data_IF_669160629840
#
_entry.id   IF_669160629840
#
_cell.length_a   1.000
_cell.length_b   1.000
_cell.length_c   1.000
_cell.angle_alpha   90.00
_cell.angle_beta   90.00
_cell.angle_gamma   90.00
#
_symmetry.space_group_name_H-M   'P 1'
#
loop_
_entity.id
_entity.type
_entity.pdbx_description
1 polymer ?
#
# COMPACT_ATOMS: atom_id res chain seq x y z
N UNK A 1 -53.07 0.92 45.82
CA UNK A 1 -52.44 2.04 44.79
C UNK A 1 -51.38 1.22 44.07
N UNK A 2 -51.28 0.03 43.61
CA UNK A 2 -50.64 -0.79 42.89
C UNK A 2 -51.48 -0.87 41.10
N UNK A 3 -52.52 -0.68 40.95
CA UNK A 3 -53.21 -0.79 39.85
C UNK A 3 -52.41 0.20 38.56
N UNK A 4 -52.54 1.48 39.08
CA UNK A 4 -52.04 3.00 38.15
C UNK A 4 -50.54 2.92 37.57
N UNK A 5 -49.85 2.35 38.64
CA UNK A 5 -48.37 2.14 38.08
C UNK A 5 -48.22 1.23 37.46
N UNK A 6 -48.76 -0.09 37.55
CA UNK A 6 -48.60 -0.86 36.56
C UNK A 6 -49.52 -0.41 34.83
N UNK A 7 -50.51 0.23 34.95
CA UNK A 7 -51.06 0.51 33.90
C UNK A 7 -50.21 1.57 33.11
N UNK A 8 -49.62 2.56 33.67
CA UNK A 8 -48.29 3.33 33.28
C UNK A 8 -47.43 2.82 32.48
N UNK A 9 -47.27 1.52 33.75
CA UNK A 9 -45.75 0.67 32.89
C UNK A 9 -45.90 0.09 31.51
N UNK A 10 -47.10 -0.69 31.70
CA UNK A 10 -47.50 -1.23 30.29
C UNK A 10 -47.91 -0.28 29.14
N UNK A 11 -48.15 1.17 29.46
CA UNK A 11 -48.64 2.07 28.20
C UNK A 11 -47.32 2.48 27.67
N UNK A 12 -45.89 2.68 28.54
CA UNK A 12 -44.37 2.93 28.59
C UNK A 12 -44.06 2.26 27.64
N UNK A 13 -44.08 0.80 27.78
CA UNK A 13 -43.45 -0.67 27.70
C UNK A 13 -44.27 -0.97 25.49
N UNK A 14 -45.39 -0.57 25.58
CA UNK A 14 -46.19 -0.25 24.30
C UNK A 14 -45.75 0.38 23.49
N UNK A 15 -45.33 1.81 23.82
CA UNK A 15 -45.17 3.06 23.45
C UNK A 15 -43.85 2.28 22.95
N UNK A 16 -42.65 1.91 23.47
CA UNK A 16 -41.56 1.86 23.26
C UNK A 16 -41.32 0.42 21.99
N UNK A 17 -42.21 -0.27 22.26
CA UNK A 17 -42.44 -1.39 21.41
C UNK A 17 -43.25 -0.76 19.56
N UNK A 18 -43.49 0.22 19.64
CA UNK A 18 -44.19 0.94 18.35
C UNK A 18 -42.96 1.70 17.93
N UNK A 19 -41.87 2.16 18.66
CA UNK A 19 -40.90 2.86 17.96
C UNK A 19 -39.89 1.66 17.14
N UNK A 20 -39.65 0.40 18.27
CA UNK A 20 -39.14 -0.79 17.55
C UNK A 20 -39.21 -1.05 16.22
N UNK A 21 -40.84 -1.03 16.38
CA UNK A 21 -41.31 -1.51 14.79
C UNK A 21 -41.54 -0.35 13.50
N UNK A 22 -40.93 0.68 13.76
CA UNK A 22 -41.20 1.84 12.93
C UNK A 22 -40.05 1.89 12.27
N UNK A 23 -38.79 1.21 12.61
CA UNK A 23 -37.25 1.24 12.08
C UNK A 23 -36.93 0.14 11.31
N UNK A 24 -37.10 0.15 10.41
CA UNK A 24 -36.10 -0.63 9.05
C UNK A 24 -36.78 -0.36 7.63
N UNK A 25 -37.18 0.46 6.78
CA UNK A 25 -37.67 0.65 5.80
C UNK A 25 -37.71 2.34 5.33
N UNK A 26 -36.39 2.98 4.98
CA UNK A 26 -36.61 3.46 3.85
C UNK A 26 -35.27 3.63 3.49
N UNK A 27 -34.85 2.10 3.14
CA UNK A 27 -33.25 1.62 2.06
C UNK A 27 -33.53 0.74 0.82
N UNK A 28 -34.35 1.21 0.50
CA UNK A 28 -34.80 -0.07 -0.49
C UNK A 28 -35.11 1.34 -2.44
N UNK A 29 -35.54 2.52 -2.24
CA UNK A 29 -35.34 3.33 -3.08
C UNK A 29 -34.51 3.86 -3.54
N UNK A 30 -33.08 3.57 -3.52
CA UNK A 30 -31.63 3.79 -4.42
C UNK A 30 -31.28 3.00 -5.24
N UNK A 31 -32.16 1.79 -5.82
CA UNK A 31 -31.76 0.52 -7.03
C UNK A 31 -32.37 0.30 -7.57
N UNK A 32 -33.91 0.96 -8.05
CA UNK A 32 -34.70 0.87 -9.07
C UNK A 32 -34.17 1.57 -9.96
N UNK A 33 -33.20 0.87 -11.48
CA UNK A 33 -32.86 1.35 -12.21
C UNK A 33 -34.67 1.84 -13.33
N UNK A 34 -34.91 2.91 -13.51
CA UNK A 34 -35.83 3.34 -14.30
C UNK A 34 -35.40 2.67 -16.03
N UNK A 35 -36.41 2.07 -16.15
CA UNK A 35 -35.88 1.63 -18.19
C UNK A 35 -36.08 2.66 -18.76
N UNK A 36 -35.07 3.01 -19.26
CA UNK A 36 -34.56 3.89 -20.80
C UNK A 36 -34.87 3.37 -21.73
N UNK A 37 -36.41 4.20 -22.41
CA UNK A 37 -36.98 3.72 -23.50
C UNK A 37 -36.07 3.12 -24.69
N UNK A 38 -36.73 2.04 -25.16
CA UNK A 38 -36.27 1.49 -26.26
C UNK A 38 -36.40 2.30 -27.62
N UNK A 39 -35.48 3.54 -27.93
CA UNK A 39 -36.34 4.25 -29.25
C UNK A 39 -34.36 5.03 -29.44
N UNK A 40 -33.54 4.53 -28.64
CA UNK A 40 -31.93 5.06 -29.42
C UNK A 40 -31.80 3.58 -29.94
N UNK A 41 -31.49 3.48 -31.27
CA UNK A 41 -30.45 2.54 -32.37
C UNK A 41 -29.15 2.61 -31.31
N UNK A 42 -29.15 1.31 -30.81
CA UNK A 42 -27.54 1.15 -30.44
C UNK A 42 -27.08 0.98 -31.35
N UNK A 43 -26.11 2.28 -31.76
CA UNK A 43 -24.79 2.07 -32.13
C UNK A 43 -23.97 1.68 -31.44
N UNK A 44 -23.83 0.36 -31.55
CA UNK A 44 -22.52 -0.12 -31.75
C UNK A 44 -21.65 0.82 -31.89
N UNK A 45 -20.58 1.27 -30.73
CA UNK A 45 -19.69 1.93 -31.15
C UNK A 45 -18.68 1.26 -31.02
N UNK A 46 -17.82 0.60 -31.93
CA UNK A 46 -16.78 -0.53 -31.82
C UNK A 46 -15.27 0.69 -32.24
N UNK A 47 -15.16 0.65 -30.85
CA UNK A 47 -14.28 1.42 -30.59
C UNK A 47 -12.91 0.38 -31.22
N UNK A 48 -12.16 1.05 -32.28
CA UNK A 48 -11.23 -0.17 -32.64
C UNK A 48 -10.32 -0.17 -32.43
N UNK A 49 -8.96 -1.17 -31.61
CA UNK A 49 -8.27 -0.82 -31.09
C UNK A 49 -7.40 -0.23 -31.59
N UNK A 50 -6.41 0.93 -30.52
CA UNK A 50 -5.83 1.96 -30.64
C UNK A 50 -3.94 1.27 -30.41
N UNK A 51 -3.48 0.72 -31.60
CA UNK A 51 -2.22 -0.05 -31.47
C UNK A 51 -0.93 0.84 -31.08
N UNK A 52 -0.99 1.02 -29.84
CA UNK A 52 0.30 1.89 -28.81
C UNK A 52 1.47 1.86 -29.47
N UNK A 53 1.92 1.92 -30.05
CA UNK A 53 3.56 1.51 -30.36
C UNK A 53 4.56 0.80 -29.38
N UNK A 54 5.06 0.01 -29.35
CA UNK A 54 6.13 -0.29 -28.00
C UNK A 54 6.97 0.62 -27.76
N UNK A 55 6.72 1.32 -26.41
CA UNK A 55 7.64 2.21 -26.03
C UNK A 55 9.09 1.21 -25.54
N UNK A 56 10.10 1.94 -26.54
CA UNK A 56 11.61 1.37 -26.41
C UNK A 56 12.19 1.96 -25.10
N UNK A 57 11.89 1.65 -23.97
CA UNK A 57 12.20 2.35 -23.06
C UNK A 57 13.82 1.66 -22.58
N UNK A 58 14.96 2.23 -22.67
CA UNK A 58 16.41 2.33 -22.49
C UNK A 58 16.73 1.20 -21.59
N UNK A 59 17.52 0.63 -21.41
CA UNK A 59 18.46 -0.01 -19.54
C UNK A 59 18.40 0.70 -18.98
N UNK A 60 19.12 2.15 -19.45
CA UNK A 60 19.34 3.06 -18.45
C UNK A 60 18.08 3.80 -17.79
N UNK A 61 17.07 3.96 -18.90
CA UNK A 61 15.75 4.39 -18.25
C UNK A 61 14.64 3.72 -16.91
N UNK A 62 14.80 1.98 -17.53
CA UNK A 62 14.72 1.50 -16.37
C UNK A 62 14.77 1.35 -14.91
N UNK A 63 16.60 1.44 -15.26
CA UNK A 63 17.26 1.27 -13.63
C UNK A 63 16.86 3.08 -13.07
N UNK A 64 16.92 3.93 -13.99
CA UNK A 64 16.62 5.30 -13.17
C UNK A 64 14.95 4.82 -12.30
N UNK A 65 14.37 4.55 -13.27
CA UNK A 65 12.97 4.04 -12.69
C UNK A 65 12.87 3.61 -11.25
N UNK A 66 13.71 2.05 -11.23
CA UNK A 66 13.97 1.31 -10.11
C UNK A 66 14.25 1.71 -9.22
N UNK A 67 15.56 2.42 -9.40
CA UNK A 67 16.46 3.87 -8.26
C UNK A 67 15.31 4.59 -7.68
N UNK A 68 14.72 4.60 -8.70
CA UNK A 68 13.55 5.93 -8.04
C UNK A 68 12.28 5.65 -7.36
N UNK A 69 12.51 4.67 -7.72
CA UNK A 69 11.33 3.76 -6.59
C UNK A 69 11.41 3.00 -5.64
N UNK A 70 13.01 2.65 -5.17
CA UNK A 70 13.92 2.28 -4.14
C UNK A 70 14.15 3.91 -3.53
N UNK A 71 14.06 4.72 -3.64
CA UNK A 71 14.31 6.34 -2.73
C UNK A 71 12.87 6.18 -2.12
N UNK A 72 11.75 6.15 -3.01
CA UNK A 72 10.33 6.44 -2.43
C UNK A 72 10.01 5.27 -0.63
N UNK A 73 10.27 3.98 -1.53
CA UNK A 73 10.21 2.93 -0.25
C UNK A 73 11.12 3.00 1.06
N UNK A 74 12.72 3.65 0.30
CA UNK A 74 13.72 3.81 1.20
C UNK A 74 13.27 5.07 2.47
N UNK A 75 12.68 6.19 2.07
CA UNK A 75 12.15 7.27 2.39
C UNK A 75 10.73 6.61 3.11
N UNK A 76 9.52 5.72 2.99
CA UNK A 76 9.03 4.92 3.39
C UNK A 76 9.16 4.42 4.80
N UNK A 77 10.32 3.49 4.86
CA UNK A 77 10.70 2.87 5.77
C UNK A 77 11.75 3.48 7.05
N UNK A 78 11.74 4.39 6.91
CA UNK A 78 12.53 5.96 7.68
C UNK A 78 11.39 6.21 8.48
N UNK A 79 10.35 6.48 7.67
CA UNK A 79 9.56 7.20 8.65
C UNK A 79 8.45 6.40 9.07
N UNK A 80 8.08 4.89 8.69
CA UNK A 80 7.90 3.63 9.31
C UNK A 80 8.62 3.49 10.52
N UNK A 81 9.65 4.00 10.93
CA UNK A 81 10.69 3.27 12.01
C UNK A 81 10.64 4.41 13.14
N UNK A 82 10.56 5.87 12.34
CA UNK A 82 10.53 7.02 13.78
C UNK A 82 8.77 7.09 14.07
N UNK A 83 7.76 6.68 13.47
CA UNK A 83 7.26 6.26 14.00
C UNK A 83 6.07 5.06 13.90
N UNK A 84 6.63 4.14 14.67
CA UNK A 84 6.53 2.60 14.35
C UNK A 84 4.75 2.52 13.95
N UNK A 85 4.66 2.19 12.72
CA UNK A 85 3.31 1.49 12.50
C UNK A 85 2.99 -0.13 12.40
N UNK A 86 1.87 -0.88 12.12
CA UNK A 86 1.78 -2.03 11.79
C UNK A 86 3.10 -2.80 11.23
N UNK A 87 3.72 -3.75 11.81
CA UNK A 87 4.98 -4.65 11.85
C UNK A 87 5.00 -5.08 10.45
N UNK A 88 3.64 -5.25 9.60
CA UNK A 88 3.25 -5.69 8.54
C UNK A 88 3.33 -5.25 7.30
N UNK A 89 3.02 -3.47 7.31
CA UNK A 89 3.73 -2.87 6.81
C UNK A 89 4.87 -2.24 6.39
N UNK A 90 5.89 -2.76 7.61
CA UNK A 90 7.38 -2.56 7.56
C UNK A 90 7.67 -3.64 6.77
N UNK A 91 7.52 -5.04 7.16
CA UNK A 91 7.89 -6.32 6.33
C UNK A 91 7.52 -5.62 4.86
N UNK A 92 6.46 -5.17 4.78
CA UNK A 92 6.14 -5.36 3.12
C UNK A 92 6.97 -4.28 2.50
N UNK A 93 7.09 -3.19 3.21
CA UNK A 93 7.93 -1.89 2.67
C UNK A 93 9.66 -2.55 2.25
N UNK A 94 10.28 -3.83 3.48
CA UNK A 94 11.72 -4.20 3.34
C UNK A 94 11.41 -4.66 1.92
N UNK A 95 10.11 -5.47 1.88
CA UNK A 95 9.97 -7.10 0.72
C UNK A 95 10.08 -5.93 -0.94
N UNK A 96 9.25 -4.49 -0.62
CA UNK A 96 9.79 -3.62 -1.71
C UNK A 96 11.15 -2.94 -2.55
N UNK A 97 11.70 -2.74 -1.05
CA UNK A 97 13.17 -2.75 -1.56
C UNK A 97 14.03 -3.55 -1.97
N UNK A 98 13.39 -5.00 -1.68
CA UNK A 98 14.28 -5.57 -2.16
C UNK A 98 13.97 -6.26 -3.53
N UNK A 99 12.84 -5.77 -3.70
CA UNK A 99 12.51 -6.21 -5.26
C UNK A 99 13.09 -4.86 -6.06
N UNK A 100 12.86 -4.03 -5.66
CA UNK A 100 13.81 -2.46 -6.63
C UNK A 100 15.02 -3.07 -6.94
N UNK A 101 15.66 -3.57 -6.08
CA UNK A 101 17.67 -3.46 -5.93
C UNK A 101 17.25 -4.82 -6.50
N UNK A 102 16.83 -5.86 -6.80
CA UNK A 102 16.87 -6.82 -7.89
C UNK A 102 16.63 -6.64 -9.28
N UNK A 103 16.21 -5.57 -9.99
CA UNK A 103 15.34 -5.14 -11.10
C UNK A 103 16.69 -4.22 -11.10
N UNK A 104 16.91 -3.51 -10.64
CA UNK A 104 18.53 -2.70 -10.59
C UNK A 104 19.92 -2.99 -11.06
N UNK A 105 19.58 -4.33 -10.69
CA UNK A 105 20.55 -5.57 -10.81
C UNK A 105 21.00 -6.14 -12.12
N UNK A 106 19.92 -6.00 -12.91
CA UNK A 106 19.58 -6.55 -14.34
C UNK A 106 20.67 -5.74 -14.93
N UNK A 107 20.76 -4.15 -14.91
CA UNK A 107 21.39 -3.55 -15.52
C UNK A 107 22.23 -2.48 -15.58
N UNK A 108 23.03 -3.72 -14.23
CA UNK A 108 24.72 -3.08 -13.77
C UNK A 108 25.42 -4.34 -14.53
N UNK A 109 26.93 -3.28 -14.28
CA UNK A 109 28.04 -4.69 -15.05
C UNK A 109 28.27 -4.99 -13.73
N UNK A 110 29.40 -6.20 -13.71
CA UNK A 110 29.60 -6.99 -12.37
C UNK A 110 30.71 -6.50 -11.37
N UNK A 111 30.99 -5.33 -11.74
CA UNK A 111 31.44 -4.53 -10.62
C UNK A 111 30.73 -3.81 -9.59
N UNK A 112 29.84 -3.50 -9.89
CA UNK A 112 28.48 -2.43 -9.30
C UNK A 112 27.90 -3.90 -8.77
N UNK A 113 27.67 -5.21 -8.72
CA UNK A 113 27.01 -6.17 -8.27
C UNK A 113 27.15 -6.93 -6.72
N UNK A 114 28.52 -6.60 -6.43
CA UNK A 114 28.45 -7.48 -5.40
C UNK A 114 28.67 -6.39 -4.41
N UNK A 115 28.46 -4.72 -4.38
CA UNK A 115 27.96 -3.93 -3.45
C UNK A 115 26.64 -3.97 -3.12
N UNK A 116 25.71 -3.79 -4.22
CA UNK A 116 23.75 -4.45 -4.29
C UNK A 116 23.81 -6.01 -3.54
N UNK A 117 24.59 -7.09 -3.26
CA UNK A 117 24.48 -7.91 -2.55
C UNK A 117 24.71 -8.14 -1.37
N UNK A 118 25.14 -7.14 -0.98
CA UNK A 118 26.06 -6.56 0.40
C UNK A 118 24.54 -5.87 1.18
N UNK A 119 23.85 -5.19 0.14
CA UNK A 119 22.64 -4.35 0.46
C UNK A 119 21.06 -5.19 0.22
N UNK A 120 21.25 -6.72 -0.52
CA UNK A 120 20.26 -7.07 -0.02
C UNK A 120 20.38 -7.91 0.85
N UNK A 121 21.63 -8.25 1.91
CA UNK A 121 21.69 -9.46 2.06
C UNK A 121 21.32 -8.39 4.13
N UNK A 122 21.85 -7.16 3.57
CA UNK A 122 20.94 -6.44 4.86
C UNK A 122 19.77 -6.71 4.86
N UNK A 123 18.76 -6.18 3.67
CA UNK A 123 17.59 -5.75 3.60
C UNK A 123 17.26 -7.08 4.40
N UNK A 124 17.43 -9.01 3.81
CA UNK A 124 17.24 -9.71 4.32
C UNK A 124 17.59 -10.05 6.04
N UNK A 125 18.48 -9.34 6.88
CA UNK A 125 18.73 -9.32 8.01
C UNK A 125 17.65 -8.76 8.67
N UNK A 126 17.05 -7.45 8.12
CA UNK A 126 16.31 -6.75 8.62
C UNK A 126 15.01 -7.36 8.21
N UNK A 127 14.70 -8.00 7.22
CA UNK A 127 13.44 -8.96 7.11
C UNK A 127 13.41 -9.74 8.23
N UNK A 128 14.31 -10.24 8.80
CA UNK A 128 14.59 -10.87 10.07
C UNK A 128 14.13 -10.64 11.35
N UNK A 129 14.45 -9.50 11.41
CA UNK A 129 14.02 -8.88 12.56
C UNK A 129 12.87 -8.29 12.31
N UNK A 130 12.35 -7.82 11.68
CA UNK A 130 10.93 -8.33 11.63
C UNK A 130 9.90 -9.29 11.89
N UNK A 131 10.30 -10.39 12.23
CA UNK A 131 9.77 -11.79 12.27
C UNK A 131 9.92 -11.75 13.58
N UNK A 132 10.79 -11.04 14.69
CA UNK A 132 11.12 -11.38 15.90
C UNK A 132 9.54 -10.37 16.31
N UNK A 133 9.56 -10.88 17.73
CA UNK A 133 8.31 -9.94 18.41
C UNK A 133 8.63 -8.39 18.87
N UNK A 134 7.33 -7.64 18.70
CA UNK A 134 8.06 -6.31 18.72
C UNK A 134 8.59 -5.57 19.57
N UNK A 135 8.79 -6.07 20.97
CA UNK A 135 8.84 -5.80 22.39
C UNK A 135 10.66 -5.96 22.36
N UNK A 136 11.03 -6.74 21.14
CA UNK A 136 12.53 -7.29 21.19
C UNK A 136 13.03 -6.43 19.93
N UNK A 137 12.63 -5.92 18.93
CA UNK A 137 13.41 -4.86 17.91
C UNK A 137 13.72 -3.43 18.37
N UNK A 138 14.65 -3.33 17.87
CA UNK A 138 15.18 -2.23 18.10
C UNK A 138 15.10 -1.01 16.80
N UNK A 139 14.07 -0.69 16.71
CA UNK A 139 13.79 0.66 15.63
C UNK A 139 14.62 1.72 15.46
N UNK A 140 15.12 2.10 16.91
CA UNK A 140 16.31 2.83 17.01
C UNK A 140 17.89 2.69 15.70
N UNK A 141 17.46 1.58 16.34
CA UNK A 141 19.25 0.67 15.49
C UNK A 141 18.76 0.29 14.09
N UNK A 142 17.82 -0.35 13.86
CA UNK A 142 17.42 -0.16 12.53
C UNK A 142 17.37 1.17 11.90
N UNK A 143 16.83 2.09 12.24
CA UNK A 143 16.52 3.06 11.70
C UNK A 143 17.90 3.66 11.19
N UNK A 144 18.86 3.70 12.28
CA UNK A 144 20.68 4.04 11.77
C UNK A 144 21.03 3.44 10.82
N UNK A 145 20.83 1.95 10.45
CA UNK A 145 21.03 1.14 9.62
C UNK A 145 20.91 1.51 8.61
N UNK A 146 19.68 1.84 8.51
CA UNK A 146 18.94 2.04 7.16
C UNK A 146 19.78 3.49 6.89
N UNK A 147 19.38 4.87 7.35
CA UNK A 147 20.40 5.33 6.88
C UNK A 147 21.63 5.65 6.16
N UNK A 148 22.61 4.83 6.90
CA UNK A 148 23.69 4.42 6.83
C UNK A 148 23.96 3.57 5.24
N UNK A 149 23.09 2.51 5.27
CA UNK A 149 23.15 1.87 3.88
C UNK A 149 22.56 2.76 2.61
N UNK A 150 21.20 3.49 2.83
CA UNK A 150 21.10 4.50 2.16
C UNK A 150 21.41 5.76 1.57
N UNK A 151 22.82 6.18 2.44
CA UNK A 151 23.90 7.34 2.07
C UNK A 151 24.45 6.23 1.13
N UNK A 152 24.58 5.19 1.09
CA UNK A 152 26.08 4.71 0.34
C UNK A 152 25.46 4.23 -0.27
N UNK A 153 24.24 3.54 -0.68
CA UNK A 153 23.41 3.83 -2.06
C UNK A 153 23.59 4.87 -2.83
N UNK A 154 23.13 6.12 -2.18
CA UNK A 154 22.43 7.45 -2.82
C UNK A 154 24.46 7.57 -3.44
N UNK A 155 25.34 7.34 -2.61
CA UNK A 155 27.03 7.45 -3.21
C UNK A 155 27.17 7.48 -4.65
N UNK A 156 27.00 5.46 -4.51
CA UNK A 156 27.80 4.77 -5.54
C UNK A 156 26.59 4.36 -6.39
N UNK A 157 25.39 4.38 -6.43
CA UNK A 157 24.10 3.62 -7.50
C UNK A 157 23.40 4.95 -7.87
N UNK A 158 23.99 6.39 -7.69
CA UNK A 158 22.74 7.65 -8.01
C UNK A 158 23.15 7.36 -9.80
N UNK A 159 21.27 7.41 -10.72
CA UNK A 159 22.12 7.28 -12.18
C UNK A 159 22.72 9.06 -12.77
N UNK A 160 22.90 9.62 -11.95
CA UNK A 160 23.87 10.98 -12.06
C UNK A 160 25.23 10.85 -11.86
N UNK A 161 25.78 9.88 -11.33
CA UNK A 161 26.98 9.74 -11.41
C UNK A 161 27.28 9.00 -12.51
N UNK A 162 28.45 9.78 -13.56
CA UNK A 162 28.91 8.77 -14.57
C UNK A 162 28.82 7.25 -14.87
N UNK A 163 28.96 6.04 -14.18
CA UNK A 163 29.01 4.96 -13.81
C UNK A 163 28.30 3.42 -14.18
N UNK A 164 26.63 4.83 -15.27
CA UNK A 164 26.02 3.56 -15.63
C UNK A 164 26.64 3.34 -17.43
#
# INVERSE_FOLDING_TARGET
>A
MNHFQKKKSIVVILLLGVLMLSGCEPLRKKFTRKKKDAGKKDVQVVLDPIDYPRQQVSSEERYRYHYSMWQIWNREIEQNLESPGTGKKQKYVVEQLQAQIFEMKKYLIQNQLDGLDGYLKFLEDLNKEFQKPEMMRSYKTMLREIKREARMMREQYSPNNETL
#
